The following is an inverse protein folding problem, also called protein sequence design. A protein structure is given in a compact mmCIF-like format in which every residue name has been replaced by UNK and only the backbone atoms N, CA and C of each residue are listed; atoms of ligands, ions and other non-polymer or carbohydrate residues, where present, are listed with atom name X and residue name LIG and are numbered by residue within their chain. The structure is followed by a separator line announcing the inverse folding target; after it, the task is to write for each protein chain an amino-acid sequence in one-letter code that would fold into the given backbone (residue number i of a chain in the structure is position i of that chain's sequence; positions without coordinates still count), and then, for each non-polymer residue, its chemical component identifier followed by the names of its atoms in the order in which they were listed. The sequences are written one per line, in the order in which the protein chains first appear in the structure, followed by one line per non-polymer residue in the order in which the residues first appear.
data_IF_800934005516
#
_entry.id   IF_800934005516
#
_cell.length_a   1.000
_cell.length_b   1.000
_cell.length_c   1.000
_cell.angle_alpha   90.00
_cell.angle_beta   90.00
_cell.angle_gamma   90.00
#
_symmetry.space_group_name_H-M   'P 1'
#
loop_
_entity.id
_entity.type
_entity.pdbx_description
1 polymer ?
#
# COMPACT_ATOMS: atom_id res chain seq x y z
N UNK A 1 31.38 -8.73 8.23
CA UNK A 1 30.74 -8.40 7.19
C UNK A 1 29.26 -7.69 7.52
N UNK A 2 28.14 -6.91 8.42
CA UNK A 2 26.93 -6.17 8.46
C UNK A 2 26.51 -6.68 6.97
N UNK A 3 25.59 -7.40 6.72
CA UNK A 3 24.88 -7.61 5.72
C UNK A 3 23.68 -6.34 6.14
N UNK A 4 23.40 -5.23 5.56
CA UNK A 4 22.64 -4.93 5.12
C UNK A 4 21.67 -5.64 4.61
N UNK A 5 20.47 -5.77 5.36
CA UNK A 5 19.38 -6.96 5.01
C UNK A 5 18.23 -5.14 4.68
N UNK A 6 17.74 -5.49 3.47
CA UNK A 6 16.63 -4.16 2.98
C UNK A 6 15.91 -5.28 4.10
N UNK A 7 14.96 -3.55 4.74
CA UNK A 7 14.28 -3.60 5.21
C UNK A 7 13.39 -4.93 6.20
N UNK A 8 13.65 -5.33 7.18
CA UNK A 8 13.18 -6.55 7.55
C UNK A 8 11.62 -6.72 7.60
N UNK A 9 11.27 -5.41 8.17
CA UNK A 9 10.03 -4.87 8.44
C UNK A 9 9.43 -4.02 7.13
N UNK A 10 7.85 -4.70 6.51
CA UNK A 10 7.63 -3.53 5.69
C UNK A 10 5.99 -3.06 6.39
N UNK A 11 6.05 -1.76 6.44
CA UNK A 11 4.39 -1.18 7.46
C UNK A 11 3.76 -0.25 5.55
N UNK A 12 1.98 -0.93 5.66
CA UNK A 12 1.65 0.11 4.67
C UNK A 12 0.10 0.21 5.95
N UNK A 13 -0.66 1.58 5.14
CA UNK A 13 -2.00 1.89 5.35
C UNK A 13 -2.55 1.73 4.36
N UNK A 14 -4.18 1.83 4.57
CA UNK A 14 -4.76 1.71 3.49
C UNK A 14 -5.58 3.00 3.41
N UNK A 15 -5.45 3.74 3.60
CA UNK A 15 -5.75 5.25 4.34
C UNK A 15 -5.44 6.09 5.53
N UNK A 16 -6.35 7.02 5.76
CA UNK A 16 -5.63 8.48 7.10
C UNK A 16 -6.09 7.72 8.30
N UNK A 17 -6.95 6.61 8.40
CA UNK A 17 -7.43 6.45 9.97
C UNK A 17 -6.65 6.00 11.51
N UNK A 18 -5.30 6.27 11.22
CA UNK A 18 -4.79 5.47 11.88
C UNK A 18 -4.08 4.04 12.43
N UNK A 19 -4.69 3.11 11.13
CA UNK A 19 -4.48 1.87 11.14
C UNK A 19 -3.59 1.81 10.27
N UNK A 20 -2.27 0.62 10.72
CA UNK A 20 -1.58 -0.11 9.55
C UNK A 20 -0.93 -0.92 9.82
N UNK A 21 -0.37 -1.57 9.11
CA UNK A 21 0.18 -3.23 9.14
C UNK A 21 1.57 -2.92 8.72
N UNK A 22 2.29 -3.77 9.71
CA UNK A 22 3.75 -3.85 9.74
C UNK A 22 4.17 -5.25 9.18
N UNK A 23 4.54 -5.91 8.15
CA UNK A 23 4.87 -7.48 7.97
C UNK A 23 6.27 -7.91 8.13
N UNK A 24 6.27 -9.42 7.90
CA UNK A 24 8.01 -9.30 7.08
C UNK A 24 7.99 -10.32 7.14
N UNK A 25 9.20 -11.09 6.46
CA UNK A 25 8.88 -12.34 5.83
C UNK A 25 9.97 -13.20 6.31
N UNK A 26 9.97 -14.49 6.87
CA UNK A 26 10.60 -15.28 7.53
C UNK A 26 11.88 -16.00 6.64
N UNK A 27 12.74 -16.29 6.64
CA UNK A 27 14.11 -16.71 5.81
C UNK A 27 13.70 -18.63 6.32
N UNK A 28 14.10 -19.63 5.30
CA UNK A 28 13.24 -20.39 4.91
C UNK A 28 13.98 -21.66 6.53
N UNK A 29 15.39 -20.88 6.87
CA UNK A 29 16.33 -21.98 7.52
C UNK A 29 15.78 -21.85 9.26
N UNK A 30 14.81 -20.23 9.25
CA UNK A 30 14.40 -19.92 10.78
C UNK A 30 12.70 -21.09 11.29
N UNK A 31 13.69 -22.18 12.05
CA UNK A 31 12.97 -22.99 12.63
C UNK A 31 12.46 -23.02 13.56
N UNK A 32 12.78 -22.25 14.84
CA UNK A 32 12.44 -21.82 15.95
C UNK A 32 12.05 -20.42 16.26
N UNK A 33 11.23 -19.71 15.25
CA UNK A 33 10.80 -18.49 15.21
C UNK A 33 9.90 -17.59 16.18
N UNK A 34 10.09 -16.93 16.89
CA UNK A 34 9.23 -16.04 18.07
C UNK A 34 9.31 -14.63 17.53
N UNK A 35 8.16 -13.93 18.34
CA UNK A 35 8.15 -13.02 18.34
C UNK A 35 8.03 -12.35 19.92
N UNK A 36 9.42 -12.04 20.14
CA UNK A 36 9.17 -11.75 21.79
C UNK A 36 9.06 -10.54 22.23
N UNK A 37 9.18 -9.41 21.50
CA UNK A 37 8.61 -8.27 22.04
C UNK A 37 7.99 -7.21 20.56
N UNK A 38 7.20 -6.72 20.86
CA UNK A 38 6.69 -5.62 19.85
C UNK A 38 6.84 -4.46 20.01
N UNK A 39 6.53 -3.16 20.20
CA UNK A 39 5.54 -2.07 20.13
C UNK A 39 5.99 -1.27 19.31
N UNK A 40 4.94 0.04 19.31
CA UNK A 40 4.52 0.84 18.08
C UNK A 40 4.22 1.94 18.94
N UNK A 41 5.38 2.96 18.88
CA UNK A 41 5.55 4.58 19.79
C UNK A 41 4.96 5.54 18.77
N UNK A 42 4.06 6.54 19.30
CA UNK A 42 4.21 7.96 18.92
C UNK A 42 3.88 9.21 19.99
N UNK A 43 4.78 10.25 20.28
CA UNK A 43 4.94 11.13 20.89
C UNK A 43 4.68 10.49 22.82
N UNK A 44 5.64 9.86 22.72
CA UNK A 44 5.77 8.87 24.23
C UNK A 44 4.53 7.51 24.58
N UNK A 45 3.59 7.50 23.56
CA UNK A 45 2.32 6.51 23.90
C UNK A 45 2.55 5.62 22.67
N UNK A 46 2.04 4.52 23.58
CA UNK A 46 2.49 3.20 22.74
C UNK A 46 0.87 2.97 22.44
N UNK A 47 1.07 2.57 21.03
CA UNK A 47 0.09 2.54 19.96
C UNK A 47 -0.64 0.69 20.65
N UNK A 48 -1.90 0.70 19.81
CA UNK A 48 -2.45 -0.39 20.22
C UNK A 48 -1.86 -1.57 18.95
N UNK A 49 -1.27 -2.72 19.31
CA UNK A 49 -0.72 -3.28 18.30
C UNK A 49 -1.27 -4.76 18.79
N UNK A 50 -1.86 -5.64 17.38
CA UNK A 50 -2.38 -6.78 17.79
C UNK A 50 -1.45 -7.53 16.68
N UNK A 51 -0.53 -8.66 16.90
CA UNK A 51 -0.19 -9.73 16.41
C UNK A 51 -0.69 -10.87 15.56
N UNK A 52 -0.29 -11.44 14.57
CA UNK A 52 -1.36 -12.40 13.96
C UNK A 52 -1.03 -13.74 14.28
N UNK A 53 -1.75 -14.70 14.30
CA UNK A 53 -1.20 -15.79 14.29
C UNK A 53 -0.43 -16.69 14.00
N UNK A 54 0.10 -16.23 12.90
CA UNK A 54 1.16 -16.55 12.00
C UNK A 54 2.78 -16.34 12.40
N UNK A 55 2.89 -15.22 13.53
CA UNK A 55 4.02 -14.01 13.86
C UNK A 55 4.72 -13.37 12.88
N UNK A 56 3.91 -12.75 11.31
CA UNK A 56 4.62 -12.55 10.57
C UNK A 56 3.70 -11.05 9.84
N UNK A 57 2.90 -10.89 10.77
CA UNK A 57 2.57 -9.80 10.79
C UNK A 57 1.69 -8.86 12.02
N UNK A 58 1.84 -7.76 12.23
CA UNK A 58 1.38 -6.71 13.16
C UNK A 58 0.15 -5.52 12.56
N UNK A 59 -0.72 -5.81 13.16
CA UNK A 59 -2.21 -4.49 13.05
C UNK A 59 -2.13 -3.70 14.60
N UNK A 60 -1.41 -2.44 13.96
CA UNK A 60 -1.50 -1.56 14.55
C UNK A 60 -2.72 -0.09 14.71
N UNK A 61 -3.35 0.30 15.82
CA UNK A 61 -4.54 1.61 15.26
C UNK A 61 -3.71 2.20 16.43
N UNK A 62 -3.54 3.29 15.89
CA UNK A 62 -3.44 5.12 16.39
C UNK A 62 -4.54 5.93 16.70
N UNK A 63 -5.33 5.66 17.91
CA UNK A 63 -6.76 6.22 17.86
C UNK A 63 -6.52 7.75 18.42
N UNK A 64 -5.19 8.00 18.09
CA UNK A 64 -5.44 10.05 18.66
C UNK A 64 -4.56 10.41 17.36
N UNK A 65 -4.97 9.61 16.28
CA UNK A 65 -4.47 10.14 14.79
C UNK A 65 -5.39 10.80 14.35
N UNK A 66 -4.83 12.24 13.69
CA UNK A 66 -5.80 13.10 13.48
C UNK A 66 -5.79 12.82 11.68
N UNK A 67 -6.86 12.53 10.64
CA UNK A 67 -6.55 12.21 9.03
C UNK A 67 -6.32 13.64 8.75
N UNK A 68 -6.73 14.96 9.12
CA UNK A 68 -6.65 16.39 8.84
C UNK A 68 -5.94 17.09 8.71
N UNK A 69 -4.67 16.76 9.92
CA UNK A 69 -3.70 17.33 10.32
C UNK A 69 -2.16 16.91 10.15
N UNK A 70 -1.12 17.69 9.67
CA UNK A 70 0.25 17.03 9.34
C UNK A 70 0.27 16.42 10.48
N UNK A 71 1.00 15.17 10.33
CA UNK A 71 1.96 14.55 11.13
C UNK A 71 3.70 15.40 11.88
N UNK A 72 3.38 15.97 12.95
CA UNK A 72 4.35 15.84 13.13
C UNK A 72 5.83 15.27 13.97
N UNK A 73 4.90 14.60 14.33
CA UNK A 73 5.76 13.12 14.90
C UNK A 73 5.26 11.74 14.07
N UNK A 74 6.67 11.58 13.77
CA UNK A 74 6.74 9.61 12.82
C UNK A 74 6.22 8.48 14.40
N UNK A 75 5.98 7.47 13.90
CA UNK A 75 6.02 6.20 14.60
C UNK A 75 7.29 5.44 14.28
N UNK A 76 7.12 5.13 15.82
CA UNK A 76 8.78 4.17 15.58
C UNK A 76 8.22 2.86 16.33
N UNK A 77 8.57 1.80 15.50
CA UNK A 77 8.26 0.22 15.71
C UNK A 77 9.59 -0.19 15.83
N UNK A 78 9.54 -0.89 17.09
CA UNK A 78 10.58 -1.97 17.73
C UNK A 78 9.93 -3.60 17.31
N UNK A 79 10.72 -4.67 17.26
CA UNK A 79 10.28 -5.47 16.66
C UNK A 79 11.35 -6.78 16.90
N UNK A 80 11.53 -7.22 18.47
CA UNK A 80 13.02 -8.10 18.79
C UNK A 80 11.72 -9.79 18.56
N UNK A 81 12.52 -10.42 17.58
CA UNK A 81 12.27 -11.65 16.90
C UNK A 81 13.71 -12.75 17.92
N UNK A 82 13.05 -13.97 18.01
CA UNK A 82 14.08 -15.09 18.32
C UNK A 82 14.05 -15.72 17.04
N UNK A 83 14.77 -16.34 16.88
CA UNK A 83 15.46 -17.69 16.22
C UNK A 83 16.64 -18.63 16.88
N UNK A 84 16.13 -20.09 17.01
CA UNK A 84 16.36 -21.00 18.10
C UNK A 84 17.18 -20.36 19.57
N UNK A 85 18.75 -19.81 19.38
CA UNK A 85 19.13 -18.86 20.25
C UNK A 85 20.00 -17.30 19.74
N UNK A 86 19.43 -16.84 19.00
CA UNK A 86 19.89 -16.08 18.18
C UNK A 86 18.33 -14.84 18.69
N UNK A 87 18.79 -13.61 19.31
CA UNK A 87 18.11 -12.88 19.23
C UNK A 87 18.19 -11.55 18.59
N UNK A 88 17.74 -11.19 17.65
CA UNK A 88 17.40 -9.79 16.32
C UNK A 88 16.57 -8.72 16.83
N UNK A 89 17.00 -7.44 16.94
CA UNK A 89 15.95 -6.19 17.51
C UNK A 89 15.93 -5.69 15.76
N UNK A 90 14.44 -5.34 15.14
CA UNK A 90 14.66 -4.47 13.94
C UNK A 90 13.80 -3.34 14.49
N UNK A 91 14.20 -2.24 14.14
CA UNK A 91 13.54 -0.72 14.13
C UNK A 91 12.62 -0.25 12.73
N UNK A 92 11.35 0.08 12.66
CA UNK A 92 11.36 0.88 11.76
C UNK A 92 10.90 2.39 12.14
N UNK A 93 10.86 3.61 11.67
CA UNK A 93 10.39 4.79 11.54
C UNK A 93 9.83 5.18 10.51
N UNK A 94 8.60 5.83 10.60
CA UNK A 94 7.75 6.33 9.75
C UNK A 94 6.88 6.96 10.00
N UNK A 95 6.18 7.51 9.00
CA UNK A 95 5.00 8.73 8.98
C UNK A 95 3.80 7.95 8.25
N UNK A 96 2.77 7.69 8.62
CA UNK A 96 1.14 7.43 7.93
C UNK A 96 1.80 7.49 6.79
N UNK A 97 1.57 8.81 6.72
CA UNK A 97 1.79 9.59 4.54
C UNK A 97 2.46 8.74 3.93
N UNK A 98 3.34 8.62 4.54
CA UNK A 98 4.90 7.88 3.77
C UNK A 98 4.26 6.28 3.30
N UNK A 99 3.56 5.57 4.01
CA UNK A 99 3.16 4.47 4.01
C UNK A 99 2.15 4.00 3.07
N UNK A 100 1.11 5.15 3.19
CA UNK A 100 -0.34 5.05 2.64
C UNK A 100 0.22 4.00 0.90
N UNK A 101 -1.02 3.59 1.03
CA UNK A 101 -1.37 2.86 -0.38
C UNK A 101 -2.88 2.55 -0.44
N UNK A 102 -3.30 3.15 -1.33
CA UNK A 102 -4.89 3.02 -1.38
C UNK A 102 -5.20 1.17 -2.05
N UNK A 103 -5.94 1.16 -1.73
CA UNK A 103 -6.51 -0.86 -2.07
C UNK A 103 -6.79 -0.63 -4.04
N UNK A 104 -7.09 -1.43 -4.40
CA UNK A 104 -7.44 -1.94 -5.72
C UNK A 104 -9.20 -0.92 -5.83
N UNK A 105 -8.55 -0.11 -7.33
CA UNK A 105 -9.19 0.95 -7.73
C UNK A 105 -10.69 -0.26 -8.72
N UNK A 106 -12.02 0.00 -7.89
CA UNK A 106 -13.38 -0.56 -8.65
C UNK A 106 -13.43 -0.09 -9.92
N UNK A 107 -13.45 -0.86 -11.34
CA UNK A 107 -14.12 -0.13 -12.04
C UNK A 107 -15.65 -0.42 -12.61
N UNK A 108 -16.81 0.66 -12.53
CA UNK A 108 -18.32 0.63 -12.34
C UNK A 108 -18.50 -0.01 -13.82
N UNK A 109 -18.35 1.07 -15.10
CA UNK A 109 -18.94 0.98 -15.85
C UNK A 109 -18.05 0.92 -16.79
N UNK A 110 -18.68 -0.02 -18.56
CA UNK A 110 -18.06 -0.04 -19.59
C UNK A 110 -18.97 0.29 -20.87
N UNK A 111 -18.54 1.34 -21.22
CA UNK A 111 -19.57 2.14 -22.51
C UNK A 111 -18.90 2.06 -23.67
N UNK A 112 -18.84 1.34 -24.62
CA UNK A 112 -18.40 1.91 -25.89
C UNK A 112 -16.86 2.29 -25.62
N UNK A 113 -16.04 1.36 -24.99
CA UNK A 113 -14.43 1.76 -24.69
C UNK A 113 -14.13 3.04 -23.55
N UNK A 114 -15.09 3.10 -23.31
CA UNK A 114 -15.09 4.22 -22.08
C UNK A 114 -15.39 3.69 -21.01
N UNK A 115 -14.40 3.93 -19.91
CA UNK A 115 -14.55 2.91 -18.63
C UNK A 115 -14.77 4.01 -17.23
N UNK A 116 -15.25 3.81 -16.50
CA UNK A 116 -16.11 4.57 -15.28
C UNK A 116 -15.29 3.83 -14.63
N UNK A 117 -14.68 4.31 -13.13
CA UNK A 117 -14.43 3.65 -11.60
C UNK A 117 -14.85 4.48 -10.57
N UNK A 118 -14.38 4.44 -9.42
CA UNK A 118 -14.65 5.19 -7.76
C UNK A 118 -13.65 4.73 -7.35
N UNK A 119 -13.40 5.82 -6.41
CA UNK A 119 -12.46 5.57 -5.10
C UNK A 119 -12.72 4.38 -4.20
N UNK A 120 -11.67 3.39 -4.25
CA UNK A 120 -11.66 2.64 -3.19
C UNK A 120 -12.86 2.70 -1.93
N UNK A 121 -13.53 1.73 -1.33
CA UNK A 121 -14.47 2.19 -0.19
C UNK A 121 -13.28 2.24 1.30
N UNK A 122 -12.58 1.48 1.10
CA UNK A 122 -11.68 1.99 2.16
C UNK A 122 -10.69 3.25 2.47
N UNK A 123 -10.79 4.23 1.63
CA UNK A 123 -10.06 5.56 1.06
C UNK A 123 -10.63 6.39 1.98
N UNK A 124 -9.66 7.23 2.30
CA UNK A 124 -10.32 8.49 3.50
C UNK A 124 -11.70 8.99 3.04
N UNK A 125 -12.26 9.94 3.51
CA UNK A 125 -13.20 10.87 2.84
C UNK A 125 -13.48 11.70 3.49
N UNK A 126 -13.40 12.60 3.32
CA UNK A 126 -14.46 13.49 1.99
C UNK A 126 -12.81 13.29 0.95
N UNK A 127 -13.08 12.92 -0.54
CA UNK A 127 -12.87 12.99 -2.15
C UNK A 127 -12.09 14.51 -1.59
N UNK A 128 -12.90 15.11 -1.58
CA UNK A 128 -11.81 16.60 -2.24
C UNK A 128 -11.20 17.09 -0.79
N UNK A 129 -11.15 16.29 0.32
CA UNK A 129 -9.64 16.85 0.93
C UNK A 129 -8.61 15.45 0.44
N UNK A 130 -9.60 14.20 0.53
CA UNK A 130 -8.51 12.90 -0.21
C UNK A 130 -8.22 12.72 -1.34
N UNK A 131 -7.68 13.28 -2.52
CA UNK A 131 -8.17 13.10 -3.66
C UNK A 131 -7.01 11.83 -4.02
N UNK A 132 -7.76 10.81 -5.22
CA UNK A 132 -6.34 10.45 -5.86
C UNK A 132 -6.35 10.79 -7.13
N UNK A 133 -4.75 10.45 -7.30
CA UNK A 133 -4.59 10.39 -8.83
C UNK A 133 -4.95 8.84 -9.46
N UNK A 134 -4.91 8.63 -10.64
CA UNK A 134 -5.32 7.31 -11.42
C UNK A 134 -3.87 7.19 -12.24
N UNK A 135 -3.22 6.15 -12.37
CA UNK A 135 -2.48 5.82 -13.31
C UNK A 135 -3.01 4.89 -14.15
N UNK A 136 -3.00 5.31 -15.80
CA UNK A 136 -4.09 4.41 -16.76
C UNK A 136 -2.89 3.92 -17.47
N UNK A 137 -3.05 2.56 -18.17
CA UNK A 137 -2.44 1.37 -18.90
C UNK A 137 -3.15 0.64 -19.43
N UNK A 138 -2.74 1.15 -21.13
CA UNK A 138 -3.51 0.01 -22.13
C UNK A 138 -2.69 -0.56 -22.79
N UNK A 139 -2.97 -2.29 -22.78
CA UNK A 139 -1.94 -3.41 -23.07
C UNK A 139 -2.41 -3.95 -24.24
N UNK A 140 -1.38 -4.53 -24.91
CA UNK A 140 -2.13 -5.63 -25.84
C UNK A 140 -2.53 -6.82 -25.01
N UNK A 141 -4.15 -6.89 -25.46
CA UNK A 141 -4.72 -8.25 -24.59
C UNK A 141 -3.70 -9.44 -24.25
N UNK A 142 -2.65 -9.64 -25.15
CA UNK A 142 -2.24 -10.63 -24.72
C UNK A 142 -0.82 -10.38 -23.46
N UNK A 143 -0.75 -9.40 -22.88
CA UNK A 143 0.14 -8.77 -21.63
C UNK A 143 -0.90 -8.31 -20.63
N UNK A 144 -0.44 -8.44 -19.30
CA UNK A 144 -0.93 -8.03 -17.88
C UNK A 144 0.07 -6.51 -18.14
N UNK A 145 -0.71 -6.05 -17.17
CA UNK A 145 -0.36 -4.76 -16.70
C UNK A 145 0.99 -4.32 -16.06
N UNK A 146 2.07 -5.32 -16.22
CA UNK A 146 3.60 -4.94 -15.84
C UNK A 146 4.17 -4.60 -17.26
N UNK A 147 3.49 -5.03 -18.18
CA UNK A 147 4.39 -4.93 -19.55
C UNK A 147 4.46 -3.59 -20.12
N UNK A 148 5.83 -3.67 -20.30
CA UNK A 148 6.44 -2.14 -20.61
C UNK A 148 7.18 -1.91 -22.34
N UNK A 149 6.24 -2.39 -23.09
CA UNK A 149 6.32 -2.49 -24.73
C UNK A 149 6.12 -1.02 -25.42
N UNK A 150 6.09 -1.04 -26.80
CA UNK A 150 6.28 0.41 -27.63
C UNK A 150 4.65 0.20 -28.22
N UNK A 151 3.76 -1.23 -27.37
CA UNK A 151 2.27 -0.70 -27.92
C UNK A 151 1.38 -0.37 -26.55
N UNK A 152 2.11 0.12 -25.43
CA UNK A 152 1.30 0.18 -24.22
C UNK A 152 1.30 1.93 -23.82
N UNK A 153 0.02 2.56 -24.03
CA UNK A 153 -0.39 3.54 -23.92
C UNK A 153 -0.74 4.02 -22.35
N UNK A 154 -0.09 4.55 -21.78
CA UNK A 154 0.11 5.53 -20.45
C UNK A 154 -0.27 6.91 -20.15
N UNK A 155 -0.85 6.88 -19.23
CA UNK A 155 -1.95 8.23 -19.03
C UNK A 155 -1.81 8.02 -17.57
N UNK A 156 -1.76 9.81 -16.77
CA UNK A 156 -2.57 10.29 -15.79
C UNK A 156 -3.22 10.64 -15.64
N UNK A 157 -4.50 11.13 -14.55
CA UNK A 157 -5.62 11.47 -14.85
C UNK A 157 -5.94 11.39 -13.56
N UNK A 158 -6.97 12.93 -12.91
CA UNK A 158 -7.42 12.66 -11.43
C UNK A 158 -9.10 12.65 -11.73
N UNK A 159 -9.03 12.28 -13.34
CA UNK A 159 -10.87 12.19 -14.29
C UNK A 159 -10.98 10.81 -13.38
N UNK A 160 -12.61 10.48 -12.76
CA UNK A 160 -13.10 8.65 -13.13
C UNK A 160 -12.91 8.01 -13.95
N UNK A 161 -12.93 8.36 -15.13
CA UNK A 161 -13.80 8.19 -16.31
C UNK A 161 -12.09 8.14 -17.59
N UNK A 162 -12.34 7.58 -18.37
CA UNK A 162 -11.50 7.39 -19.27
C UNK A 162 -11.83 6.33 -20.61
N UNK A 163 -11.69 7.47 -21.98
CA UNK A 163 -12.09 6.49 -23.20
C UNK A 163 -10.65 6.35 -23.91
N UNK A 164 -10.94 4.95 -24.04
CA UNK A 164 -9.69 4.36 -25.00
C UNK A 164 -9.99 4.04 -26.49
N UNK A 165 -8.84 4.83 -27.23
CA UNK A 165 -9.40 5.18 -28.97
C UNK A 165 -8.59 4.10 -29.38
N UNK A 166 -8.67 2.70 -29.16
CA UNK A 166 -8.28 1.53 -29.86
C UNK A 166 -9.29 1.06 -30.66
N UNK A 167 -8.77 0.65 -31.68
CA UNK A 167 -9.67 -0.66 -32.55
C UNK A 167 -9.23 -2.09 -32.05
N UNK A 168 -8.08 -2.25 -31.06
CA UNK A 168 -7.52 -3.43 -31.42
C UNK A 168 -8.16 -4.26 -29.96
N UNK A 169 -8.01 -5.39 -29.67
CA UNK A 169 -8.22 -6.23 -28.52
C UNK A 169 -7.23 -5.50 -27.31
N UNK A 170 -7.36 -5.63 -26.27
CA UNK A 170 -6.87 -4.90 -25.34
C UNK A 170 -6.64 -4.94 -24.01
N UNK A 171 -6.03 -4.79 -22.93
CA UNK A 171 -6.47 -4.76 -21.40
C UNK A 171 -6.35 -3.07 -20.78
N UNK A 172 -7.12 -2.99 -20.52
CA UNK A 172 -7.11 -1.66 -19.68
C UNK A 172 -6.93 -2.38 -18.03
N UNK A 173 -5.75 -0.98 -18.08
CA UNK A 173 -5.40 -1.25 -16.58
C UNK A 173 -5.83 0.07 -15.45
N UNK A 174 -5.36 -0.29 -14.55
CA UNK A 174 -6.32 1.35 -13.25
C UNK A 174 -5.32 1.29 -12.15
N UNK A 175 -4.50 2.17 -11.32
CA UNK A 175 -4.44 2.43 -10.50
C UNK A 175 -4.60 3.22 -9.34
N UNK A 176 -4.59 3.73 -8.39
CA UNK A 176 -4.51 4.98 -7.73
C UNK A 176 -3.22 5.07 -6.88
N UNK A 177 -3.16 6.28 -6.62
CA UNK A 177 -1.99 7.23 -5.66
C UNK A 177 -2.57 8.19 -5.29
N UNK A 178 -1.79 8.45 -4.25
CA UNK A 178 -1.93 9.72 -3.13
C UNK A 178 -1.47 10.65 -4.13
N UNK A 179 -2.21 11.78 -4.54
CA UNK A 179 -1.39 13.04 -5.61
C UNK A 179 -0.19 13.76 -4.90
N UNK A 180 -0.29 13.83 -3.22
CA UNK A 180 0.09 14.87 -2.39
C UNK A 180 1.14 14.09 -1.91
N UNK A 181 1.45 13.04 -1.66
CA UNK A 181 2.65 12.19 -1.19
C UNK A 181 3.23 11.30 -2.15
N UNK A 182 2.55 10.92 -3.10
CA UNK A 182 2.93 10.42 -4.24
C UNK A 182 4.21 9.05 -3.83
N UNK A 183 3.20 8.10 -2.58
CA UNK A 183 4.35 7.51 -2.02
C UNK A 183 4.42 6.04 -2.66
N UNK A 184 3.19 5.60 -2.76
CA UNK A 184 2.93 4.14 -3.23
C UNK A 184 1.98 3.85 -4.10
N UNK A 185 1.66 3.44 -5.31
CA UNK A 185 0.59 3.23 -6.21
C UNK A 185 0.44 2.15 -5.27
N UNK A 186 -1.72 2.03 -5.60
CA UNK A 186 -2.44 0.46 -5.74
C UNK A 186 -1.52 -0.49 -6.62
N UNK A 187 -2.12 -1.93 -6.17
CA UNK A 187 -2.46 -2.98 -6.77
C UNK A 187 -2.86 -2.33 -8.62
N UNK A 188 -2.51 -2.93 -9.28
CA UNK A 188 -3.24 -2.67 -10.77
C UNK A 188 -4.67 -3.74 -10.25
N UNK A 189 -6.13 -2.59 -11.09
CA UNK A 189 -7.42 -3.87 -11.23
C UNK A 189 -7.34 -3.54 -12.88
N UNK A 190 -7.48 -4.12 -13.55
CA UNK A 190 -7.97 -4.58 -15.02
C UNK A 190 -8.76 -5.00 -15.35
N UNK A 191 -9.16 -4.92 -16.75
CA UNK A 191 -10.19 -5.44 -17.42
C UNK A 191 -9.47 -5.85 -19.16
N UNK A 192 -10.13 -6.90 -19.63
CA UNK A 192 -10.30 -7.34 -21.18
C UNK A 192 -11.09 -7.12 -22.03
N UNK A 193 -10.59 -6.43 -22.67
CA UNK A 193 -11.73 -5.70 -24.49
C UNK A 193 -11.36 -6.50 -25.30
#
# INVERSE_FOLDING_TARGET
KLLVSVEFVSCSARNYNGQFHCSWKWHHERTHKAVVYFAAIRNSSDLNCTLDSNISELTCIDKDYCPYSEEPLSINLTLLVRNMFRLEEHHRTFFIRDIVKPDKVGITKIQDNEFEWRPPQTWSFPCSFFPLSYEIKVVPRSHDCDYTGNRVEQNETNKTHYKVNSKKPYTFCIRAQDPLTKAVWSDWSHHHQ
#
